data_IF_690443574427
#
_entry.id   IF_690443574427
#
_cell.length_a   1.000
_cell.length_b   1.000
_cell.length_c   1.000
_cell.angle_alpha   90.00
_cell.angle_beta   90.00
_cell.angle_gamma   90.00
#
_symmetry.space_group_name_H-M   'P 1'
#
loop_
_entity.id
_entity.type
_entity.pdbx_description
1 polymer ?
#
# COMPACT_ATOMS: atom_id res chain seq x y z
N UNK A 1 15.17 21.83 3.95
CA UNK A 1 14.30 21.07 2.54
C UNK A 1 13.02 20.60 3.40
N UNK A 2 11.57 21.48 2.77
CA UNK A 2 10.63 20.58 3.31
C UNK A 2 10.35 19.25 3.34
N UNK A 3 9.95 18.69 4.52
CA UNK A 3 9.68 17.26 4.90
C UNK A 3 8.51 17.02 3.94
N UNK A 4 8.34 16.68 2.67
CA UNK A 4 6.97 16.75 1.82
C UNK A 4 6.85 15.05 1.54
N UNK A 5 5.28 14.58 1.52
CA UNK A 5 4.95 13.87 0.84
C UNK A 5 5.40 12.64 1.47
N UNK A 6 5.71 11.87 2.60
CA UNK A 6 6.06 10.86 3.32
C UNK A 6 5.54 9.49 2.90
N UNK A 7 3.90 9.85 2.62
CA UNK A 7 2.82 8.33 2.15
C UNK A 7 3.57 8.22 0.86
N UNK A 8 4.06 8.89 -0.38
CA UNK A 8 4.04 8.57 -1.12
C UNK A 8 6.03 7.83 -1.55
N UNK A 9 6.25 8.54 -0.99
CA UNK A 9 8.02 8.04 -0.61
C UNK A 9 8.10 6.82 0.04
N UNK A 10 7.23 6.22 1.14
CA UNK A 10 7.32 5.36 2.14
C UNK A 10 6.65 4.23 1.21
N UNK A 11 6.11 4.23 0.40
CA UNK A 11 4.89 2.91 -0.34
C UNK A 11 6.05 3.03 -1.72
N UNK A 12 6.46 4.01 -2.11
CA UNK A 12 7.58 3.70 -3.11
C UNK A 12 8.82 2.53 -2.69
N UNK A 13 9.09 3.06 -1.29
CA UNK A 13 10.45 2.36 -0.85
C UNK A 13 9.70 1.01 -0.30
N UNK A 14 8.73 0.73 0.07
CA UNK A 14 8.43 -0.46 0.48
C UNK A 14 8.09 -1.20 -0.80
N UNK A 15 7.39 -1.07 -1.87
CA UNK A 15 7.33 -1.59 -3.04
C UNK A 15 8.83 -2.03 -3.38
N UNK A 16 9.80 -0.82 -4.28
CA UNK A 16 11.47 -1.59 -4.16
C UNK A 16 12.14 -2.85 -3.15
N UNK A 17 11.87 -2.45 -1.95
CA UNK A 17 12.03 -3.28 -0.88
C UNK A 17 11.28 -4.88 -1.17
N UNK A 18 10.25 -4.90 -1.54
CA UNK A 18 9.26 -5.79 -1.95
C UNK A 18 10.13 -6.78 -3.08
N UNK A 19 9.95 -5.90 -4.28
CA UNK A 19 10.25 -6.37 -5.39
C UNK A 19 11.63 -7.31 -5.27
N UNK A 20 12.46 -6.94 -4.15
CA UNK A 20 13.63 -8.07 -3.97
C UNK A 20 13.78 -9.66 -4.31
N UNK A 21 12.18 -9.80 -3.90
CA UNK A 21 11.74 -11.24 -3.38
C UNK A 21 10.27 -11.48 -4.66
N UNK A 22 9.72 -10.35 -4.63
CA UNK A 22 8.19 -10.48 -5.17
C UNK A 22 8.19 -9.74 -6.87
N UNK A 23 8.91 -10.11 -7.16
CA UNK A 23 8.92 -9.82 -8.86
C UNK A 23 7.89 -9.66 -9.46
N UNK A 24 7.61 -8.38 -10.30
CA UNK A 24 6.85 -7.42 -10.84
C UNK A 24 6.18 -8.41 -12.08
N UNK A 25 7.02 -9.20 -12.84
CA UNK A 25 6.19 -10.49 -13.41
C UNK A 25 5.67 -11.70 -13.24
N UNK A 26 5.50 -11.59 -11.67
CA UNK A 26 4.74 -12.68 -11.07
C UNK A 26 4.00 -12.24 -9.88
N UNK A 27 4.19 -11.11 -9.48
CA UNK A 27 3.49 -10.84 -8.42
C UNK A 27 2.70 -8.98 -8.79
N UNK A 28 1.53 -8.78 -8.43
CA UNK A 28 0.72 -7.95 -8.73
C UNK A 28 1.19 -6.79 -7.18
N UNK A 29 1.70 -5.50 -7.34
CA UNK A 29 1.46 -4.35 -6.05
C UNK A 29 0.76 -3.32 -6.59
N UNK A 30 -0.21 -2.85 -5.48
CA UNK A 30 -1.21 -1.97 -5.46
C UNK A 30 -1.45 -1.21 -4.28
N UNK A 31 -1.58 0.24 -4.61
CA UNK A 31 -1.88 0.91 -2.97
C UNK A 31 -3.52 0.86 -3.01
N UNK A 32 -4.04 0.95 -2.15
CA UNK A 32 -5.60 0.59 -2.04
C UNK A 32 -5.77 1.55 -0.46
N UNK A 33 -7.26 1.44 -0.26
CA UNK A 33 -7.77 2.36 0.73
C UNK A 33 -7.70 0.70 2.22
N UNK A 34 -7.84 1.86 2.74
CA UNK A 34 -8.50 0.73 4.16
C UNK A 34 -9.72 1.78 5.06
N UNK A 35 -10.65 0.53 5.03
CA UNK A 35 -11.02 -0.62 4.54
C UNK A 35 -10.92 -0.87 3.12
N UNK A 36 -11.15 -1.79 2.38
CA UNK A 36 -11.36 -2.30 1.42
C UNK A 36 -12.67 -2.59 1.04
N UNK A 37 -13.45 -1.49 -0.02
CA UNK A 37 -14.62 -2.27 -0.30
C UNK A 37 -14.87 -3.80 -1.00
N UNK A 38 -16.20 -4.72 -0.85
CA UNK A 38 -15.73 -5.52 -1.64
C UNK A 38 -16.06 -5.94 -3.00
N UNK A 39 -16.65 -4.74 -3.64
CA UNK A 39 -16.07 -4.63 -5.03
C UNK A 39 -14.58 -4.06 -5.28
N UNK A 40 -13.78 -3.65 -4.55
CA UNK A 40 -12.83 -3.17 -5.22
C UNK A 40 -11.65 -4.41 -4.54
N UNK A 41 -11.85 -5.19 -3.45
CA UNK A 41 -11.56 -6.79 -3.37
C UNK A 41 -11.67 -7.81 -4.25
N UNK A 42 -13.17 -7.76 -4.76
CA UNK A 42 -13.09 -8.92 -5.56
C UNK A 42 -12.43 -8.15 -6.97
N UNK A 43 -12.31 -7.41 -7.73
CA UNK A 43 -11.49 -6.95 -8.51
C UNK A 43 -9.67 -7.34 -8.45
N UNK A 44 -9.48 -6.91 -7.20
CA UNK A 44 -7.82 -7.69 -6.98
C UNK A 44 -7.18 -8.96 -6.70
N UNK A 45 -8.90 -9.47 -6.38
CA UNK A 45 -8.35 -11.10 -6.06
C UNK A 45 -8.24 -11.91 -7.06
N UNK A 46 -8.70 -11.21 -8.42
CA UNK A 46 -8.30 -11.88 -9.46
C UNK A 46 -6.95 -11.53 -10.45
N UNK A 47 -6.02 -10.54 -9.77
CA UNK A 47 -5.27 -10.59 -10.03
C UNK A 47 -3.48 -11.00 -8.81
N UNK A 48 -4.20 -12.26 -8.75
CA UNK A 48 -3.42 -13.31 -7.59
C UNK A 48 -1.99 -13.80 -8.24
N UNK A 49 -0.88 -13.82 -7.89
CA UNK A 49 -0.72 -13.16 -6.63
C UNK A 49 0.16 -11.93 -6.17
N UNK A 50 -0.79 -11.24 -5.41
CA UNK A 50 -0.77 -9.59 -4.96
C UNK A 50 -0.50 -9.30 -4.07
N UNK A 51 -0.24 -8.52 -4.16
CA UNK A 51 0.42 -7.36 -2.57
C UNK A 51 -0.23 -6.22 -2.57
N UNK A 52 -0.92 -5.74 -1.45
CA UNK A 52 -1.88 -4.44 -1.67
C UNK A 52 -1.52 -3.73 -0.37
N UNK A 53 -1.02 -2.87 -0.31
CA UNK A 53 -0.48 -1.79 0.23
C UNK A 53 -1.70 -0.85 1.36
N UNK A 54 -2.01 -0.55 1.84
CA UNK A 54 -2.88 1.08 2.68
C UNK A 54 -2.03 1.42 3.69
N UNK A 55 -2.33 2.82 3.40
CA UNK A 55 -2.08 3.84 4.95
C UNK A 55 -3.69 3.59 5.55
N UNK A 56 -3.81 3.31 7.16
CA UNK A 56 -4.34 2.88 8.01
C UNK A 56 -4.37 4.45 8.68
N UNK A 57 -3.32 4.88 9.43
CA UNK A 57 -3.21 6.05 10.11
C UNK A 57 -2.13 6.59 10.48
N UNK A 58 -2.19 8.00 11.05
CA UNK A 58 -1.08 8.47 11.27
C UNK A 58 -1.46 9.30 12.49
N UNK A 59 -0.75 8.59 14.23
CA UNK A 59 -0.98 9.18 15.26
C UNK A 59 0.52 9.95 15.58
N UNK A 60 -0.24 11.46 16.10
CA UNK A 60 1.14 11.96 16.36
C UNK A 60 1.32 11.37 18.11
N UNK A 61 2.26 11.49 18.78
CA UNK A 61 2.60 11.25 20.22
C UNK A 61 2.20 12.28 21.33
N UNK A 62 2.05 13.53 20.73
CA UNK A 62 1.49 14.49 21.72
C UNK A 62 0.23 15.22 20.99
N UNK A 63 -0.11 15.81 21.97
CA UNK A 63 -1.24 16.70 21.63
C UNK A 63 -1.24 18.26 20.90
N UNK A 64 -0.01 18.49 20.49
CA UNK A 64 0.55 19.55 20.06
C UNK A 64 1.69 19.52 18.73
N UNK A 65 1.20 19.27 17.85
CA UNK A 65 2.68 19.35 16.37
C UNK A 65 2.55 21.20 16.16
N UNK A 66 3.75 21.51 16.29
CA UNK A 66 3.89 22.91 15.91
C UNK A 66 3.46 22.75 13.74
N UNK A 67 4.68 23.69 13.86
CA UNK A 67 4.72 23.63 11.96
C UNK A 67 5.37 22.60 11.39
N UNK A 68 5.67 20.87 12.67
CA UNK A 68 6.11 19.78 12.32
C UNK A 68 5.08 19.07 12.81
N UNK A 69 4.18 18.22 11.87
CA UNK A 69 3.39 16.52 12.29
C UNK A 69 4.37 15.78 12.16
N UNK A 70 4.67 15.04 13.62
CA UNK A 70 5.43 13.76 13.51
C UNK A 70 4.95 12.55 14.25
N UNK A 71 4.54 11.67 13.64
CA UNK A 71 3.49 10.68 14.38
C UNK A 71 3.94 8.86 13.82
N UNK A 72 3.39 8.08 14.72
CA UNK A 72 3.61 6.70 14.42
C UNK A 72 2.48 6.70 13.09
N UNK A 73 3.48 6.20 11.86
CA UNK A 73 2.73 6.08 10.47
C UNK A 73 2.46 4.72 10.50
N UNK A 74 1.36 4.56 10.82
CA UNK A 74 0.51 2.74 10.45
C UNK A 74 0.13 2.45 8.95
N UNK A 75 0.48 1.28 8.53
CA UNK A 75 -0.03 0.95 7.12
C UNK A 75 0.00 -0.82 7.41
N UNK A 76 -0.71 -1.11 6.39
CA UNK A 76 -1.08 -2.14 6.35
C UNK A 76 -0.93 -2.89 4.75
N UNK A 77 -0.29 -4.22 4.75
CA UNK A 77 0.45 -5.04 3.51
C UNK A 77 -0.50 -6.32 3.87
N UNK A 78 -1.75 -6.57 2.47
CA UNK A 78 -2.43 -7.04 2.27
C UNK A 78 -2.10 -8.08 1.63
N UNK A 79 -1.68 -9.57 1.67
CA UNK A 79 -1.31 -10.27 0.82
C UNK A 79 -2.17 -11.66 0.34
N UNK A 80 -2.47 -11.60 -1.01
CA UNK A 80 -3.27 -12.77 -1.45
C UNK A 80 -2.31 -13.40 -2.14
N UNK A 81 -2.72 -15.12 -2.37
CA UNK A 81 -2.47 -15.90 -2.66
C UNK A 81 -3.25 -16.88 -3.15
N UNK A 82 -3.07 -17.50 -4.41
CA UNK A 82 -4.21 -18.76 -5.02
C UNK A 82 -3.20 -19.68 -5.34
N UNK A 83 -3.23 -20.84 -5.27
CA UNK A 83 -2.62 -21.63 -5.74
C UNK A 83 -3.36 -23.33 -6.57
N UNK A 84 -2.80 -23.39 -7.68
CA UNK A 84 -3.93 -24.20 -8.62
C UNK A 84 -3.66 -25.82 -8.37
N UNK A 85 -3.06 -26.23 -7.39
CA UNK A 85 -2.30 -27.74 -6.62
C UNK A 85 -3.24 -28.16 -5.41
N UNK A 86 -4.21 -26.60 -5.02
CA UNK A 86 -5.42 -27.30 -4.42
C UNK A 86 -5.49 -26.25 -2.54
N UNK A 87 -5.99 -26.75 -2.14
CA UNK A 87 -5.88 -26.05 -0.40
C UNK A 87 -5.09 -25.93 0.39
N UNK A 88 -4.04 -27.04 0.31
CA UNK A 88 -2.82 -26.87 1.38
C UNK A 88 -1.87 -26.13 0.17
N UNK A 89 -1.58 -26.11 -0.42
CA UNK A 89 -0.57 -25.69 -1.15
C UNK A 89 -0.64 -24.11 -1.29
N UNK A 90 -2.38 -23.68 -1.22
CA UNK A 90 -1.96 -21.84 -1.02
C UNK A 90 -1.44 -21.37 0.29
N UNK A 91 -1.45 -22.08 1.27
CA UNK A 91 -0.55 -22.00 2.49
C UNK A 91 0.84 -22.35 2.29
N UNK A 92 0.92 -23.47 1.64
CA UNK A 92 2.99 -23.60 1.99
C UNK A 92 3.67 -23.48 0.66
N UNK A 93 2.88 -23.12 -0.27
CA UNK A 93 3.47 -23.40 -1.77
C UNK A 93 3.67 -24.18 -2.20
N UNK A 94 4.08 -24.43 -3.21
CA UNK A 94 4.99 -25.37 -4.40
C UNK A 94 5.70 -24.62 -5.19
N UNK A 95 5.85 -25.91 -6.54
CA UNK A 95 6.70 -25.44 -7.35
C UNK A 95 5.80 -25.06 -8.62
N UNK A 96 4.43 -24.57 -8.60
CA UNK A 96 3.50 -24.29 -9.52
C UNK A 96 2.91 -23.13 -9.03
N UNK A 97 3.34 -22.89 -7.60
CA UNK A 97 2.60 -21.32 -7.07
C UNK A 97 3.43 -21.23 -5.50
N UNK A 98 3.35 -19.24 -5.11
CA UNK A 98 3.52 -19.20 -4.05
C UNK A 98 2.30 -19.64 -3.03
N UNK A 99 3.14 -20.12 -1.87
CA UNK A 99 1.92 -19.84 -0.51
C UNK A 99 2.02 -18.83 0.28
N UNK A 100 1.00 -18.59 1.12
CA UNK A 100 0.48 -17.79 1.94
C UNK A 100 1.78 -17.78 3.39
N UNK A 101 2.36 -18.95 3.75
CA UNK A 101 3.07 -18.97 4.69
C UNK A 101 4.56 -18.17 3.90
N UNK A 102 5.23 -18.65 3.39
CA UNK A 102 6.24 -18.62 3.03
C UNK A 102 6.04 -17.15 2.53
N UNK A 103 5.06 -16.14 2.01
CA UNK A 103 5.08 -14.84 1.40
C UNK A 103 4.91 -14.14 2.69
N UNK A 104 4.28 -14.27 3.49
CA UNK A 104 4.00 -13.41 4.71
C UNK A 104 5.34 -13.53 5.50
N UNK A 105 6.11 -14.52 5.99
CA UNK A 105 7.21 -14.34 6.15
C UNK A 105 8.59 -13.97 5.67
N UNK A 106 8.65 -14.07 4.19
CA UNK A 106 9.55 -13.51 3.07
C UNK A 106 9.11 -11.54 3.42
N UNK A 107 7.83 -11.05 3.16
CA UNK A 107 7.65 -9.77 3.42
C UNK A 107 7.82 -9.45 4.43
N UNK A 108 7.56 -10.18 5.82
CA UNK A 108 7.95 -9.67 7.64
C UNK A 108 9.27 -9.64 7.34
N UNK A 109 10.25 -10.34 6.44
CA UNK A 109 11.80 -10.25 6.63
C UNK A 109 12.48 -9.39 6.09
N UNK A 110 11.51 -8.44 5.09
CA UNK A 110 11.97 -7.50 3.97
C UNK A 110 12.02 -6.52 4.34
N UNK A 111 10.71 -6.56 5.29
CA UNK A 111 10.40 -5.10 5.54
C UNK A 111 10.86 -4.80 7.10
N UNK A 112 10.64 -5.84 8.21
CA UNK A 112 11.39 -5.29 9.66
C UNK A 112 12.43 -5.18 9.50
N UNK A 113 12.81 -3.71 10.60
CA UNK A 113 14.06 -3.28 10.07
C UNK A 113 14.42 -2.37 9.54
N UNK A 114 13.86 -2.69 8.11
CA UNK A 114 14.39 -1.71 6.85
C UNK A 114 14.16 -0.36 7.40
N UNK A 115 15.17 0.66 6.73
CA UNK A 115 15.43 1.93 7.09
C UNK A 115 15.34 2.46 5.66
N UNK A 116 14.59 3.04 5.36
CA UNK A 116 14.18 4.58 4.26
C UNK A 116 15.28 5.48 4.98
N UNK A 117 15.66 6.18 3.67
CA UNK A 117 16.86 7.30 4.23
C UNK A 117 15.96 8.62 3.96
N UNK A 118 15.65 9.49 5.13
CA UNK A 118 15.14 10.56 5.67
C UNK A 118 13.97 10.73 6.01
N UNK A 119 13.06 9.09 6.03
CA UNK A 119 12.22 8.79 6.67
C UNK A 119 12.11 7.69 7.63
N UNK A 120 12.55 6.93 7.84
CA UNK A 120 12.79 6.07 9.40
C UNK A 120 12.96 4.94 9.37
N UNK A 121 12.73 3.62 10.45
CA UNK A 121 12.37 2.64 10.00
C UNK A 121 11.47 1.92 10.07
N UNK A 122 10.93 0.84 9.38
CA UNK A 122 9.76 0.22 9.47
C UNK A 122 9.71 -1.32 10.67
N UNK A 123 8.77 -0.76 11.24
CA UNK A 123 8.62 -2.14 12.22
C UNK A 123 7.20 -3.12 11.99
N UNK A 124 7.81 -4.28 11.59
CA UNK A 124 6.37 -5.32 11.81
C UNK A 124 5.78 -5.20 13.18
N UNK A 125 3.96 -4.79 13.08
CA UNK A 125 3.46 -4.64 14.57
C UNK A 125 2.64 -5.89 14.75
N UNK A 126 2.61 -6.42 13.76
CA UNK A 126 1.54 -7.79 13.71
C UNK A 126 1.73 -8.28 12.55
N UNK A 127 1.11 -9.64 12.33
CA UNK A 127 1.06 -10.58 10.90
C UNK A 127 0.16 -11.34 11.51
N UNK A 128 -0.66 -11.66 10.49
CA UNK A 128 -2.02 -12.14 10.54
C UNK A 128 -3.04 -13.13 9.26
N UNK A 129 -3.61 -14.04 9.56
CA UNK A 129 -4.00 -14.81 8.33
C UNK A 129 -5.38 -13.86 8.88
N UNK A 130 -5.74 -13.40 7.41
CA UNK A 130 -7.50 -12.96 7.81
C UNK A 130 -8.23 -13.87 6.78
N UNK A 131 -8.98 -14.00 7.31
CA UNK A 131 -10.16 -14.92 6.55
C UNK A 131 -11.00 -13.66 5.68
N UNK A 132 -11.31 -13.90 4.07
CA UNK A 132 -11.86 -13.30 3.29
C UNK A 132 -13.68 -13.16 3.68
N UNK A 133 -14.12 -12.61 4.89
CA UNK A 133 -15.57 -13.22 5.71
C UNK A 133 -16.30 -12.44 4.33
N UNK A 134 -17.33 -13.49 4.09
CA UNK A 134 -17.92 -12.76 3.21
C UNK A 134 -18.03 -13.66 1.45
N UNK A 135 -16.45 -13.86 1.49
CA UNK A 135 -15.70 -14.38 -0.27
C UNK A 135 -15.83 -16.08 -0.37
N UNK A 136 -16.62 -16.93 0.00
CA UNK A 136 -15.99 -18.19 0.28
C UNK A 136 -15.63 -18.94 -1.08
N UNK A 137 -15.83 -18.26 -1.91
CA UNK A 137 -15.87 -18.89 -3.64
C UNK A 137 -14.66 -18.47 -3.90
N UNK A 138 -13.83 -17.67 -3.08
CA UNK A 138 -12.29 -17.18 -4.19
C UNK A 138 -11.54 -17.85 -4.26
N UNK A 139 -11.26 -18.98 -3.38
CA UNK A 139 -10.49 -20.10 -2.93
C UNK A 139 -9.18 -19.81 -2.91
N UNK A 140 -8.76 -18.43 -2.46
CA UNK A 140 -7.57 -17.48 -1.80
C UNK A 140 -7.37 -17.84 -0.38
N UNK A 141 -5.86 -17.13 0.01
CA UNK A 141 -5.17 -17.25 1.03
C UNK A 141 -5.22 -15.89 1.27
N UNK A 142 -4.99 -15.41 2.69
CA UNK A 142 -5.14 -13.93 2.81
C UNK A 142 -4.28 -13.29 4.36
N UNK A 143 -3.36 -13.20 4.51
CA UNK A 143 -2.73 -12.60 5.47
C UNK A 143 -2.39 -10.81 5.03
N UNK A 144 -2.49 -10.42 6.29
CA UNK A 144 -2.05 -8.69 6.61
C UNK A 144 -0.64 -8.62 7.40
N UNK A 145 -0.30 -8.03 6.74
CA UNK A 145 1.10 -7.07 7.81
C UNK A 145 0.66 -5.88 8.07
N UNK A 146 0.95 -5.82 9.68
CA UNK A 146 0.72 -4.57 9.83
C UNK A 146 2.15 -3.78 10.07
N UNK A 147 2.27 -2.51 9.22
CA UNK A 147 3.62 -2.03 9.66
C UNK A 147 3.60 -0.49 10.37
N UNK A 148 4.57 -0.49 10.96
CA UNK A 148 4.48 0.92 11.74
C UNK A 148 5.56 1.83 11.46
N UNK A 149 5.78 2.59 11.52
CA UNK A 149 7.47 4.21 11.44
C UNK A 149 6.98 4.96 12.01
N UNK A 150 7.72 5.75 12.25
CA UNK A 150 7.93 6.75 12.41
C UNK A 150 8.09 7.70 11.22
N UNK A 151 7.05 8.94 11.02
CA UNK A 151 7.05 9.29 10.00
C UNK A 151 7.10 11.01 10.37
N UNK A 152 7.65 11.75 9.61
CA UNK A 152 7.70 13.34 10.06
C UNK A 152 7.21 14.12 8.26
N UNK A 153 6.40 15.12 8.50
CA UNK A 153 6.20 16.03 7.28
C UNK A 153 5.68 17.13 7.95
N UNK A 154 6.36 18.83 6.92
CA UNK A 154 6.23 19.94 7.76
C UNK A 154 6.87 20.59 7.28
N UNK A 155 6.21 22.02 6.99
CA UNK A 155 7.28 23.08 6.46
C UNK A 155 7.85 23.91 7.62
N UNK A 156 8.80 23.24 7.85
CA UNK A 156 10.01 24.34 9.25
C UNK A 156 10.24 24.86 8.99
N UNK A 157 10.78 25.57 7.60
CA UNK A 157 11.54 26.61 7.14
C UNK A 157 10.99 27.88 6.26
N UNK A 158 9.43 27.47 6.11
CA UNK A 158 8.28 28.57 5.41
C UNK A 158 9.06 27.98 3.90
N UNK A 159 9.32 27.48 3.47
CA UNK A 159 10.07 27.01 2.12
C UNK A 159 8.86 26.18 1.07
N UNK A 160 7.94 25.82 1.65
CA UNK A 160 6.54 25.40 0.96
C UNK A 160 5.84 26.18 -0.46
N UNK A 161 6.39 27.19 -0.47
CA UNK A 161 6.29 27.98 -1.82
C UNK A 161 6.63 27.16 -2.84
N UNK A 162 8.13 27.14 -2.72
CA UNK A 162 9.67 26.56 -3.49
C UNK A 162 9.57 24.96 -3.94
N UNK A 163 8.07 24.70 -3.23
CA UNK A 163 7.85 22.76 -3.45
C UNK A 163 7.29 22.61 -5.14
N UNK A 164 7.37 23.37 -6.17
CA UNK A 164 7.14 23.36 -7.30
C UNK A 164 5.98 21.90 -7.40
N UNK A 165 7.30 21.13 -7.59
CA UNK A 165 6.98 19.41 -8.23
C UNK A 165 5.82 19.07 -7.37
N UNK A 166 5.86 19.08 -6.04
CA UNK A 166 5.04 18.67 -4.86
C UNK A 166 3.40 19.74 -5.11
N UNK A 167 3.99 21.00 -4.98
CA UNK A 167 2.68 21.89 -5.54
C UNK A 167 1.73 22.08 -6.91
N UNK A 168 2.70 21.30 -8.06
CA UNK A 168 1.87 20.59 -9.11
C UNK A 168 0.86 19.74 -8.92
N UNK A 169 0.92 18.47 -8.34
CA UNK A 169 0.80 17.39 -7.61
C UNK A 169 -0.47 17.69 -7.28
N UNK A 170 -1.24 19.01 -6.38
CA UNK A 170 -1.97 19.41 -5.54
C UNK A 170 -2.69 20.86 -5.95
N UNK A 171 -2.80 20.85 -7.21
CA UNK A 171 -3.17 21.96 -8.15
C UNK A 171 -3.43 22.35 -9.66
N UNK A 172 -2.44 21.75 -10.17
CA UNK A 172 -2.27 21.93 -11.81
C UNK A 172 -2.92 20.26 -12.55
N UNK A 173 -4.10 20.12 -11.88
CA UNK A 173 -5.01 18.89 -12.30
C UNK A 173 -6.03 19.10 -13.26
N UNK A 174 -6.23 18.66 -14.18
CA UNK A 174 -7.01 19.00 -15.51
C UNK A 174 -8.31 18.99 -14.50
N UNK A 175 -9.39 19.86 -14.52
CA UNK A 175 -10.62 19.58 -14.10
C UNK A 175 -11.49 18.52 -14.97
N UNK A 176 -12.24 17.65 -13.76
CA UNK A 176 -13.17 16.75 -14.59
C UNK A 176 -13.66 17.38 -15.70
N UNK A 177 -14.46 16.32 -16.65
CA UNK A 177 -14.68 16.87 -17.93
C UNK A 177 -16.40 17.23 -17.65
N UNK A 178 -16.67 18.22 -18.63
CA UNK A 178 -18.09 18.39 -18.38
C UNK A 178 -18.61 17.38 -17.65
N UNK A 179 -19.51 17.31 -16.57
CA UNK A 179 -20.37 16.46 -16.20
C UNK A 179 -21.43 15.97 -16.86
N UNK A 180 -21.85 16.81 -17.93
CA UNK A 180 -23.25 16.06 -18.49
C UNK A 180 -22.38 15.36 -19.83
N UNK A 181 -21.04 15.62 -20.00
CA UNK A 181 -20.36 14.46 -21.15
C UNK A 181 -19.31 13.48 -20.50
N UNK A 182 -19.17 13.38 -19.06
CA UNK A 182 -18.78 12.04 -18.58
C UNK A 182 -19.35 12.22 -17.01
N UNK A 183 -20.19 11.45 -16.50
CA UNK A 183 -20.79 11.26 -15.42
C UNK A 183 -19.16 10.98 -14.22
N UNK A 184 -19.34 11.41 -13.54
CA UNK A 184 -18.02 11.68 -11.89
C UNK A 184 -17.99 10.04 -11.57
N UNK A 185 -18.84 9.28 -11.61
CA UNK A 185 -19.25 7.93 -11.41
C UNK A 185 -18.38 6.83 -11.92
N UNK A 186 -18.32 7.46 -13.28
CA UNK A 186 -17.63 6.62 -14.50
C UNK A 186 -16.45 6.64 -14.73
N UNK A 187 -15.86 5.53 -15.03
CA UNK A 187 -14.07 5.14 -15.25
C UNK A 187 -13.71 6.46 -16.49
N UNK A 188 -12.78 7.19 -16.66
CA UNK A 188 -12.03 8.06 -17.18
C UNK A 188 -11.44 7.52 -18.09
N UNK A 189 -12.01 7.18 -19.52
CA UNK A 189 -11.42 6.45 -20.30
C UNK A 189 -10.14 7.42 -20.92
N UNK A 190 -9.01 8.00 -20.45
CA UNK A 190 -7.49 8.64 -20.43
C UNK A 190 -7.26 8.15 -22.23
N UNK A 191 -7.71 7.22 -23.56
CA UNK A 191 -6.87 7.21 -24.52
C UNK A 191 -7.62 7.67 -25.37
N UNK A 192 -8.83 8.98 -25.45
CA UNK A 192 -9.25 9.54 -26.21
C UNK A 192 -8.65 11.02 -26.20
N UNK A 193 -8.06 11.27 -27.10
CA UNK A 193 -6.86 13.03 -26.94
C UNK A 193 -8.20 14.09 -27.16
#
# INVERSE_FOLDING_TARGET
MPELDPFTRISTAIEDRLRLAFKANRWDFHIVPDPLSDAEFRSLVTRTPLLALSFRQMNPPDKGVGRRFSGNLGMRLTIVVKNPNGRQYRYLGDAKGPGLFPSMSGAALLLNGFTVADLGTIFVGAIAQAYAEGFPDLNAAIATIDLTMLATFGDILGDFENADDFLSTLSSFEPWPDPELQPRDEPYDVRTP
#
